data_IF_810868186464
#
_entry.id   IF_810868186464
#
_cell.length_a   1.000
_cell.length_b   1.000
_cell.length_c   1.000
_cell.angle_alpha   90.00
_cell.angle_beta   90.00
_cell.angle_gamma   90.00
#
_symmetry.space_group_name_H-M   'P 1'
#
loop_
_entity.id
_entity.type
_entity.pdbx_description
1 polymer ?
#
# COMPACT_ATOMS: atom_id res chain seq x y z
N UNK A 1 -29.49 -3.95 -22.38
CA UNK A 1 -29.43 -3.87 -21.05
C UNK A 1 -28.81 -4.26 -20.03
N UNK A 2 -27.82 -3.31 -19.69
CA UNK A 2 -26.97 -3.42 -18.71
C UNK A 2 -27.71 -3.46 -17.44
N UNK A 3 -27.72 -4.82 -16.60
CA UNK A 3 -28.42 -5.31 -15.27
C UNK A 3 -27.97 -3.95 -14.17
N UNK A 4 -28.74 -3.39 -13.59
CA UNK A 4 -27.89 -3.01 -12.00
C UNK A 4 -26.77 -3.33 -11.51
N UNK A 5 -26.60 -4.62 -11.34
CA UNK A 5 -25.18 -5.32 -11.18
C UNK A 5 -23.77 -4.52 -11.60
N UNK A 6 -24.18 -4.33 -12.98
CA UNK A 6 -23.34 -3.74 -14.30
C UNK A 6 -22.20 -2.26 -13.54
N UNK A 7 -23.64 -1.73 -13.18
CA UNK A 7 -23.39 -0.47 -12.48
C UNK A 7 -22.26 -0.46 -11.34
N UNK A 8 -22.70 -1.58 -10.15
CA UNK A 8 -22.02 -1.52 -9.00
C UNK A 8 -20.34 -1.86 -9.69
N UNK A 9 -20.57 -2.90 -10.00
CA UNK A 9 -19.18 -3.42 -10.30
C UNK A 9 -18.23 -2.58 -11.15
N UNK A 10 -18.45 -0.92 -11.46
CA UNK A 10 -17.70 -0.08 -12.11
C UNK A 10 -17.66 0.69 -10.86
N UNK A 11 -18.05 0.84 -9.61
CA UNK A 11 -17.65 1.70 -8.29
C UNK A 11 -16.82 0.83 -7.03
N UNK A 12 -16.41 -0.69 -7.48
CA UNK A 12 -16.06 -1.11 -6.47
C UNK A 12 -14.50 -0.96 -6.84
N UNK A 13 -14.39 -1.25 -5.60
CA UNK A 13 -12.66 -0.66 -5.14
C UNK A 13 -11.33 -2.12 -5.82
N UNK A 14 -10.86 -1.93 -6.88
CA UNK A 14 -9.58 -2.45 -7.71
C UNK A 14 -8.96 -3.79 -6.84
N UNK A 15 -9.02 -4.97 -7.00
CA UNK A 15 -8.23 -5.79 -6.09
C UNK A 15 -6.52 -5.41 -5.87
N UNK A 16 -6.14 -4.24 -6.92
CA UNK A 16 -4.82 -4.03 -6.86
C UNK A 16 -4.63 -2.90 -5.91
N UNK A 17 -5.63 -2.25 -5.72
CA UNK A 17 -5.56 -1.29 -4.03
C UNK A 17 -5.84 -2.49 -2.63
N UNK A 18 -6.70 -3.32 -2.93
CA UNK A 18 -7.01 -4.62 -2.27
C UNK A 18 -5.83 -5.15 -1.82
N UNK A 19 -5.19 -5.52 -2.82
CA UNK A 19 -3.50 -6.67 -2.55
C UNK A 19 -2.59 -5.26 -1.21
N UNK A 20 -2.29 -3.95 -2.39
CA UNK A 20 -1.81 -2.96 -1.51
C UNK A 20 -2.11 -2.63 -0.02
N UNK A 21 -3.62 -3.10 0.72
CA UNK A 21 -3.99 -2.59 1.55
C UNK A 21 -3.54 -4.36 2.60
N UNK A 22 -3.50 -5.34 2.03
CA UNK A 22 -3.38 -6.33 2.76
C UNK A 22 -1.93 -6.94 2.79
N UNK A 23 -1.21 -6.37 2.36
CA UNK A 23 0.05 -6.76 1.65
C UNK A 23 0.95 -5.24 3.42
N UNK A 24 0.44 -4.26 3.11
CA UNK A 24 0.74 -3.16 4.10
C UNK A 24 0.31 -3.91 5.55
N UNK A 25 -0.89 -4.53 5.50
CA UNK A 25 -1.24 -5.21 7.15
C UNK A 25 -0.26 -6.03 7.46
N UNK A 26 0.14 -7.36 6.82
CA UNK A 26 1.03 -7.97 6.73
C UNK A 26 2.79 -6.74 7.09
N UNK A 27 2.86 -6.14 6.50
CA UNK A 27 4.10 -5.66 6.55
C UNK A 27 4.17 -4.89 8.33
N UNK A 28 3.03 -4.46 8.95
CA UNK A 28 3.18 -4.06 10.14
C UNK A 28 2.74 -4.61 11.01
N UNK A 29 2.38 -6.56 10.44
CA UNK A 29 2.44 -7.39 11.49
C UNK A 29 3.82 -8.06 11.55
N UNK A 30 4.68 -8.14 10.60
CA UNK A 30 6.33 -7.94 10.52
C UNK A 30 7.31 -7.52 11.53
N UNK A 31 6.38 -5.72 11.45
CA UNK A 31 7.37 -5.10 12.49
C UNK A 31 6.63 -5.57 13.97
N UNK A 32 5.60 -5.65 13.72
CA UNK A 32 4.84 -6.28 15.30
C UNK A 32 5.62 -7.28 15.53
N UNK A 33 5.95 -8.30 14.81
CA UNK A 33 6.25 -9.73 15.05
C UNK A 33 7.93 -9.67 15.94
N UNK A 34 8.96 -8.77 15.19
CA UNK A 34 9.97 -8.35 15.35
C UNK A 34 10.08 -7.86 16.60
N UNK A 35 9.36 -6.97 17.27
CA UNK A 35 8.94 -6.15 18.20
C UNK A 35 8.34 -6.71 19.30
N UNK A 36 7.91 -7.91 19.34
CA UNK A 36 7.27 -8.89 20.12
C UNK A 36 7.72 -10.11 20.45
N UNK A 37 8.63 -10.50 19.70
CA UNK A 37 9.91 -11.44 19.70
C UNK A 37 10.68 -10.77 20.74
N UNK A 38 10.94 -9.91 20.49
CA UNK A 38 11.98 -9.05 21.76
C UNK A 38 11.36 -8.74 23.00
N UNK A 39 9.90 -8.70 23.39
CA UNK A 39 9.61 -8.45 24.35
C UNK A 39 9.37 -9.34 25.97
N UNK A 40 8.93 -10.65 25.47
CA UNK A 40 9.20 -11.94 26.37
C UNK A 40 10.75 -11.97 26.57
N UNK A 41 11.65 -11.91 25.90
CA UNK A 41 12.97 -11.84 26.25
C UNK A 41 13.81 -10.44 26.61
N UNK A 42 13.41 -9.78 26.96
CA UNK A 42 13.73 -8.46 27.35
C UNK A 42 13.68 -7.97 28.54
N UNK A 43 12.56 -8.32 28.71
CA UNK A 43 11.31 -8.84 30.19
C UNK A 43 11.59 -9.76 30.96
N UNK A 44 12.88 -10.58 30.67
CA UNK A 44 13.48 -12.16 30.96
C UNK A 44 12.37 -12.70 31.45
N UNK A 45 10.92 -12.80 30.45
CA UNK A 45 9.92 -13.52 30.65
C UNK A 45 10.13 -15.51 31.07
N UNK A 46 11.37 -15.69 29.59
CA UNK A 46 11.50 -16.62 29.30
C UNK A 46 12.88 -17.24 30.59
N UNK A 47 13.08 -16.56 31.52
CA UNK A 47 14.24 -17.31 32.67
C UNK A 47 13.98 -18.50 33.07
N UNK A 48 14.02 -19.46 32.87
CA UNK A 48 13.64 -20.61 34.02
C UNK A 48 13.02 -21.42 33.03
N UNK A 49 12.64 -21.00 31.41
CA UNK A 49 12.37 -22.50 30.78
C UNK A 49 12.73 -23.09 29.60
N UNK A 50 14.43 -22.09 28.99
CA UNK A 50 14.60 -22.69 27.94
C UNK A 50 16.34 -23.37 28.21
N UNK A 51 16.17 -23.27 30.05
CA UNK A 51 17.69 -24.36 30.65
C UNK A 51 17.49 -25.81 30.19
N UNK A 52 15.99 -26.03 30.13
CA UNK A 52 16.18 -27.54 29.92
C UNK A 52 15.98 -28.47 28.41
N UNK A 53 16.12 -27.25 27.27
CA UNK A 53 16.08 -27.77 26.01
C UNK A 53 17.54 -27.00 25.45
N UNK A 54 18.37 -28.12 25.15
CA UNK A 54 19.93 -27.65 24.66
C UNK A 54 19.90 -26.87 23.47
N UNK A 55 19.19 -27.10 22.28
CA UNK A 55 18.86 -26.97 21.20
C UNK A 55 18.91 -25.60 21.45
N UNK A 56 17.39 -24.93 22.24
CA UNK A 56 17.24 -23.43 22.17
C UNK A 56 18.53 -22.66 22.92
N UNK A 57 18.85 -23.63 24.34
CA UNK A 57 19.87 -22.80 24.64
C UNK A 57 21.05 -22.42 23.72
N UNK A 58 21.49 -23.20 22.99
CA UNK A 58 22.69 -23.02 21.82
C UNK A 58 22.57 -21.80 20.75
N UNK A 59 20.63 -22.06 20.28
CA UNK A 59 20.59 -21.40 19.41
C UNK A 59 20.63 -19.78 20.25
N UNK A 60 20.21 -19.99 21.73
CA UNK A 60 19.68 -18.34 21.91
C UNK A 60 21.60 -18.10 22.41
N UNK A 61 22.49 -18.66 22.65
CA UNK A 61 23.77 -18.51 23.14
C UNK A 61 24.76 -17.71 21.79
N UNK A 62 23.96 -18.29 20.47
CA UNK A 62 24.74 -17.65 19.15
C UNK A 62 24.24 -16.50 19.04
N UNK A 63 22.98 -16.01 19.24
CA UNK A 63 22.07 -14.28 19.11
C UNK A 63 22.68 -13.76 20.24
N UNK A 64 23.45 -12.52 20.22
CA UNK A 64 24.01 -12.00 21.47
C UNK A 64 23.19 -11.05 20.80
N UNK A 65 21.92 -10.50 21.53
CA UNK A 65 20.59 -9.49 21.17
C UNK A 65 21.07 -8.69 22.16
N UNK A 66 21.88 -7.51 21.97
CA UNK A 66 21.62 -6.32 22.14
C UNK A 66 20.16 -5.69 23.27
N UNK A 67 20.06 -6.18 24.31
CA UNK A 67 18.29 -6.09 25.14
C UNK A 67 18.24 -4.14 25.08
N UNK A 68 18.96 -3.72 25.56
CA UNK A 68 18.92 -2.04 25.50
C UNK A 68 17.84 -1.62 24.13
N UNK A 69 18.61 -1.79 22.91
CA UNK A 69 17.73 -1.56 21.26
C UNK A 69 16.67 -1.15 21.12
N UNK A 70 16.09 -2.61 21.46
CA UNK A 70 14.70 -2.92 21.54
C UNK A 70 13.67 -1.93 22.05
N UNK A 71 14.15 -2.00 23.44
CA UNK A 71 12.97 -1.09 24.53
C UNK A 71 12.89 0.37 24.25
N UNK A 72 14.29 0.43 24.04
CA UNK A 72 14.44 2.54 24.20
C UNK A 72 13.74 2.73 22.54
N UNK A 73 13.58 2.29 21.73
CA UNK A 73 13.74 2.71 20.42
C UNK A 73 12.84 1.86 19.53
N UNK A 74 12.36 0.86 18.84
CA UNK A 74 11.68 -0.08 18.66
C UNK A 74 10.07 0.03 19.56
N UNK A 75 9.93 -0.30 20.50
CA UNK A 75 8.69 -0.25 21.63
C UNK A 75 7.92 0.78 21.28
N UNK A 76 8.88 2.12 21.17
CA UNK A 76 7.90 3.52 21.40
C UNK A 76 7.77 3.82 20.25
N UNK A 77 8.90 3.36 18.90
CA UNK A 77 8.82 3.99 17.57
C UNK A 77 7.24 2.80 16.78
N UNK A 78 7.07 1.48 17.53
CA UNK A 78 5.80 1.24 17.26
C UNK A 78 4.36 1.47 17.62
N UNK A 79 4.91 1.77 18.59
CA UNK A 79 2.84 2.93 19.20
C UNK A 79 3.16 4.16 18.60
N UNK A 80 4.08 4.86 18.20
CA UNK A 80 4.16 6.17 17.19
C UNK A 80 3.76 6.01 15.38
N UNK A 81 4.07 5.01 14.96
CA UNK A 81 4.21 4.27 13.96
C UNK A 81 2.47 3.36 13.81
N UNK A 82 1.94 3.06 14.58
CA UNK A 82 0.24 2.41 14.97
C UNK A 82 -0.57 3.10 13.85
N UNK A 83 -0.32 4.26 14.67
CA UNK A 83 -2.03 5.19 14.57
C UNK A 83 -1.47 5.42 12.71
N UNK A 84 -0.49 5.93 12.38
CA UNK A 84 -0.03 6.74 10.66
C UNK A 84 -0.42 4.95 10.15
N UNK A 85 -0.22 4.19 10.35
CA UNK A 85 -0.28 2.80 9.43
C UNK A 85 -1.92 2.69 9.29
N UNK A 86 -2.23 2.45 10.20
CA UNK A 86 -3.92 2.43 10.15
C UNK A 86 -4.60 3.89 9.57
N UNK A 87 -4.55 4.68 10.01
CA UNK A 87 -4.98 6.12 9.17
C UNK A 87 -4.31 5.77 7.24
N UNK A 88 -3.25 5.06 7.36
CA UNK A 88 -2.71 5.05 5.63
C UNK A 88 -3.71 4.06 5.11
N UNK A 89 -3.64 2.53 5.76
CA UNK A 89 -4.82 1.77 5.42
C UNK A 89 -5.99 2.12 4.91
N UNK A 90 -6.67 2.99 5.98
CA UNK A 90 -7.89 3.52 6.35
C UNK A 90 -7.98 4.24 4.51
N UNK A 91 -7.41 5.23 4.68
CA UNK A 91 -7.03 6.38 3.48
C UNK A 91 -6.84 5.66 2.56
N UNK A 92 -6.27 4.63 2.20
CA UNK A 92 -6.14 4.08 0.68
C UNK A 92 -7.61 3.01 0.31
N UNK A 93 -8.11 2.81 1.26
CA UNK A 93 -9.19 2.35 1.12
C UNK A 93 -10.37 3.14 0.65
N UNK A 94 -10.44 4.39 1.28
CA UNK A 94 -11.35 5.22 0.78
C UNK A 94 -10.63 6.17 -0.88
N UNK A 95 -9.50 5.49 -0.84
CA UNK A 95 -8.97 6.08 -2.37
C UNK A 95 -8.22 8.04 -2.40
N UNK A 96 -8.01 7.83 -0.70
CA UNK A 96 -7.76 9.44 -0.63
C UNK A 96 -6.33 9.92 -1.40
N UNK A 97 -6.53 11.08 -2.20
CA UNK A 97 -5.21 11.28 -3.07
C UNK A 97 -3.78 11.15 -2.26
N UNK A 98 -3.75 11.58 -1.33
CA UNK A 98 -2.47 11.65 -0.43
C UNK A 98 -2.32 10.07 0.44
N UNK A 99 -3.54 9.34 0.23
CA UNK A 99 -2.80 8.00 0.88
C UNK A 99 -1.90 7.00 -0.15
N UNK A 100 -1.91 7.46 -1.14
CA UNK A 100 -1.01 6.87 -1.81
C UNK A 100 0.71 7.20 -1.40
N UNK A 101 0.87 8.17 -1.62
CA UNK A 101 2.36 8.77 -0.98
C UNK A 101 2.71 8.98 0.27
N UNK A 102 1.54 8.66 0.84
CA UNK A 102 1.82 8.15 2.62
C UNK A 102 1.88 6.76 2.59
N UNK A 103 1.13 5.65 1.76
CA UNK A 103 1.51 4.39 2.02
C UNK A 103 3.25 4.18 1.00
N UNK A 104 3.68 4.99 0.22
CA UNK A 104 4.84 4.50 -0.62
C UNK A 104 5.92 5.08 0.53
N UNK A 105 5.55 5.84 0.95
CA UNK A 105 6.84 6.09 2.42
C UNK A 105 6.78 5.38 3.26
N UNK A 106 5.72 4.82 3.93
CA UNK A 106 5.17 3.87 5.28
C UNK A 106 5.99 3.02 4.57
N UNK A 107 5.90 1.88 3.47
CA UNK A 107 6.68 1.03 3.07
C UNK A 107 8.06 1.08 3.35
N UNK A 108 8.12 1.96 2.53
CA UNK A 108 9.70 2.38 2.41
C UNK A 108 10.39 2.66 3.76
N UNK A 109 9.88 3.15 4.64
CA UNK A 109 10.37 3.91 6.20
C UNK A 109 10.02 2.14 6.32
N UNK A 110 9.25 1.85 6.77
CA UNK A 110 9.11 0.37 7.16
C UNK A 110 10.15 -0.98 7.09
N UNK A 111 10.56 -0.59 5.34
CA UNK A 111 10.65 -1.42 5.21
C UNK A 111 13.29 -1.13 5.84
N UNK A 112 13.14 0.08 5.76
CA UNK A 112 14.58 0.55 6.15
C UNK A 112 14.56 0.09 7.81
N UNK A 113 13.79 1.05 8.27
CA UNK A 113 13.65 0.39 9.80
C UNK A 113 13.43 -0.84 10.24
N UNK A 114 12.74 -1.75 9.58
CA UNK A 114 12.17 -3.30 10.33
C UNK A 114 13.73 -4.12 9.93
N UNK A 115 13.98 -3.90 8.17
CA UNK A 115 16.06 -4.48 8.62
C UNK A 115 16.84 -4.08 9.19
N UNK A 116 16.74 -3.31 9.93
CA UNK A 116 17.76 -2.20 10.92
C UNK A 116 17.60 -2.56 12.55
N UNK A 117 16.21 -3.15 12.60
CA UNK A 117 15.81 -3.62 14.04
C UNK A 117 16.03 -5.24 13.54
N UNK A 118 16.02 -5.93 12.90
CA UNK A 118 16.25 -7.33 13.03
C UNK A 118 17.85 -7.58 12.55
N UNK A 119 18.49 -6.70 11.93
CA UNK A 119 20.55 -6.59 12.02
C UNK A 119 20.66 -6.36 13.62
N UNK A 120 20.32 -5.79 14.12
CA UNK A 120 20.41 -5.26 15.12
C UNK A 120 20.02 -5.88 16.66
N UNK A 121 18.96 -6.97 16.55
CA UNK A 121 18.30 -7.55 17.40
C UNK A 121 18.82 -8.85 16.76
N UNK A 122 18.96 -9.39 15.50
CA UNK A 122 19.10 -10.99 15.96
C UNK A 122 20.28 -11.29 14.76
N UNK A 123 21.02 -10.34 14.42
CA UNK A 123 22.06 -10.38 13.54
C UNK A 123 22.17 -10.73 12.39
N UNK A 124 23.21 -10.36 11.73
CA UNK A 124 23.31 -10.28 10.11
C UNK A 124 22.35 -11.62 9.30
N UNK A 125 22.89 -12.60 9.72
CA UNK A 125 22.53 -13.85 9.01
C UNK A 125 20.84 -14.26 9.08
N UNK A 126 20.09 -14.02 10.23
CA UNK A 126 19.31 -13.89 10.39
C UNK A 126 18.05 -12.79 9.48
N UNK A 127 18.85 -11.40 9.59
CA UNK A 127 18.44 -10.46 8.18
C UNK A 127 18.57 -10.65 6.75
N UNK A 128 19.61 -11.85 6.57
CA UNK A 128 19.33 -11.84 5.04
C UNK A 128 18.47 -13.11 5.33
N UNK A 129 17.25 -13.80 5.83
CA UNK A 129 16.49 -14.70 5.35
C UNK A 129 15.27 -13.95 5.50
N UNK A 130 15.16 -12.73 6.27
CA UNK A 130 13.59 -12.13 6.70
C UNK A 130 13.45 -10.79 5.59
N UNK A 131 14.64 -10.34 5.49
CA UNK A 131 14.85 -8.96 4.38
C UNK A 131 14.73 -9.50 2.94
N UNK A 132 14.39 -10.77 2.06
CA UNK A 132 13.91 -10.80 0.85
C UNK A 132 12.40 -10.88 0.96
N UNK A 133 11.90 -11.44 2.38
CA UNK A 133 9.95 -12.03 2.56
C UNK A 133 9.65 -10.16 2.67
N UNK A 134 10.63 -8.99 3.77
CA UNK A 134 10.32 -8.15 3.39
C UNK A 134 10.54 -6.92 2.39
N UNK A 135 11.21 -7.18 1.65
CA UNK A 135 11.13 -6.48 0.13
C UNK A 135 9.91 -7.04 -0.81
N UNK A 136 9.89 -8.18 -0.51
CA UNK A 136 8.57 -8.83 -1.66
C UNK A 136 7.34 -8.47 -1.45
N UNK A 137 7.04 -8.33 0.12
CA UNK A 137 6.04 -7.68 0.64
C UNK A 137 5.71 -5.74 0.31
N UNK A 138 6.81 -5.54 0.07
CA UNK A 138 7.25 -4.35 -0.18
C UNK A 138 6.47 -3.55 -1.69
N UNK A 139 7.00 -4.93 -2.62
CA UNK A 139 6.77 -4.47 -4.35
C UNK A 139 5.75 -5.14 -4.32
N UNK A 140 5.39 -6.04 -3.70
CA UNK A 140 3.88 -6.23 -3.72
C UNK A 140 2.79 -4.58 -3.56
N UNK A 141 3.31 -4.08 -2.42
CA UNK A 141 2.37 -2.61 -2.27
C UNK A 141 2.57 -1.46 -3.33
N UNK A 142 3.74 -1.45 -3.87
CA UNK A 142 4.27 -0.93 -4.91
C UNK A 142 4.14 -1.35 -6.05
N UNK A 143 3.91 -2.36 -6.26
CA UNK A 143 3.01 -2.71 -8.09
C UNK A 143 1.43 -2.73 -7.51
N UNK A 144 0.75 -2.91 -6.41
CA UNK A 144 -0.54 -2.77 -6.29
C UNK A 144 -0.97 -1.66 -6.68
N UNK A 145 -0.11 -0.50 -6.42
CA UNK A 145 -0.04 1.09 -6.19
C UNK A 145 0.15 1.98 -7.35
N UNK A 146 1.16 1.00 -8.12
CA UNK A 146 1.69 1.32 -9.60
C UNK A 146 0.60 1.04 -10.73
N UNK A 147 -0.07 -0.05 -10.40
CA UNK A 147 -0.91 -0.72 -11.42
C UNK A 147 -1.78 0.59 -12.27
N UNK A 148 -2.25 0.64 -13.00
CA UNK A 148 -3.33 1.60 -13.84
C UNK A 148 -4.58 1.40 -13.24
N UNK A 149 -5.08 0.50 -13.10
CA UNK A 149 -6.42 0.46 -12.13
C UNK A 149 -6.00 0.86 -10.97
N UNK A 150 -5.44 1.11 -9.97
CA UNK A 150 -5.04 1.62 -8.97
C UNK A 150 -5.31 3.52 -9.06
N UNK A 151 -4.46 3.54 -10.20
CA UNK A 151 -3.80 5.15 -10.67
C UNK A 151 -5.33 5.84 -11.21
N UNK A 152 -6.17 4.89 -11.65
CA UNK A 152 -7.09 5.45 -11.92
C UNK A 152 -8.27 5.74 -11.01
N UNK A 153 -8.07 4.71 -9.94
CA UNK A 153 -9.11 4.60 -8.43
C UNK A 153 -8.67 6.23 -7.84
N UNK A 154 -7.60 6.06 -7.95
CA UNK A 154 -6.83 7.61 -6.79
C UNK A 154 -7.24 9.21 -7.54
N UNK A 155 -7.54 8.82 -9.02
CA UNK A 155 -7.55 10.53 -9.63
C UNK A 155 -9.06 10.58 -9.74
N UNK A 156 -9.78 9.48 -9.78
CA UNK A 156 -11.36 9.35 -9.81
C UNK A 156 -11.44 9.99 -8.00
N UNK A 157 -10.92 10.21 -7.08
CA UNK A 157 -11.58 10.63 -6.05
C UNK A 157 -11.25 9.29 -4.92
N UNK A 158 -10.83 8.19 -5.27
CA UNK A 158 -11.18 7.00 -4.40
C UNK A 158 -13.03 6.75 -4.33
N UNK A 159 -13.18 6.05 -3.23
CA UNK A 159 -14.67 5.82 -2.60
C UNK A 159 -15.49 7.16 -2.35
N UNK A 160 -16.06 8.17 -2.94
CA UNK A 160 -16.78 8.87 -2.98
C UNK A 160 -18.46 7.64 -3.44
N UNK A 161 -18.85 8.35 -2.25
CA UNK A 161 -19.99 7.15 -2.55
C UNK A 161 -20.85 7.09 -3.67
N UNK A 162 -20.83 5.54 -4.18
CA UNK A 162 -20.92 5.33 -5.27
C UNK A 162 -22.61 5.65 -6.14
N UNK A 163 -23.31 6.23 -5.17
CA UNK A 163 -25.14 6.72 -4.90
C UNK A 163 -24.81 8.19 -5.20
N UNK A 164 -23.80 8.78 -4.69
CA UNK A 164 -23.21 10.56 -5.23
C UNK A 164 -23.08 10.30 -6.10
N UNK A 165 -22.04 9.26 -6.96
CA UNK A 165 -21.96 9.82 -8.29
C UNK A 165 -22.97 9.14 -9.34
N UNK A 166 -23.54 8.11 -8.97
CA UNK A 166 -24.63 7.57 -10.10
C UNK A 166 -25.63 8.79 -9.81
N UNK A 167 -25.91 9.98 -8.39
CA UNK A 167 -26.97 10.49 -9.09
C UNK A 167 -26.26 12.09 -10.09
N UNK A 168 -25.21 12.26 -9.63
CA UNK A 168 -24.46 13.06 -10.56
C UNK A 168 -24.56 12.79 -12.09
N UNK A 169 -24.06 11.49 -12.30
CA UNK A 169 -23.76 11.06 -13.72
C UNK A 169 -25.58 11.06 -14.63
N UNK A 170 -26.79 10.48 -13.67
CA UNK A 170 -27.70 10.45 -14.06
C UNK A 170 -28.53 11.88 -14.31
N UNK A 171 -28.14 13.36 -13.40
CA UNK A 171 -28.02 14.72 -13.94
C UNK A 171 -27.22 15.46 -14.87
N UNK A 172 -26.21 14.68 -15.58
CA UNK A 172 -25.47 14.98 -16.38
C UNK A 172 -26.18 14.50 -17.69
N UNK A 173 -26.58 12.88 -17.71
CA UNK A 173 -27.17 12.50 -18.30
C UNK A 173 -28.60 13.32 -19.14
N UNK A 174 -29.10 13.78 -17.83
CA UNK A 174 -30.19 14.70 -18.10
C UNK A 174 -30.28 15.74 -18.72
N UNK A 175 -28.95 16.24 -18.54
CA UNK A 175 -28.08 17.66 -19.23
C UNK A 175 -28.13 16.96 -21.31
N UNK A 176 -29.04 18.18 -21.59
CA UNK A 176 -28.64 17.61 -23.71
C UNK A 176 -27.18 17.89 -23.73
N UNK A 177 -26.83 16.65 -24.18
CA UNK A 177 -25.10 17.15 -24.76
C UNK A 177 -25.27 17.94 -25.71
N UNK A 178 -24.28 19.12 -25.78
CA UNK A 178 -24.06 19.96 -26.33
C UNK A 178 -23.75 19.29 -28.58
N UNK A 179 -24.66 19.11 -29.24
CA UNK A 179 -24.33 18.41 -30.52
C UNK A 179 -23.01 18.86 -30.76
N UNK A 180 -22.35 17.81 -31.38
CA UNK A 180 -20.92 17.87 -31.53
C UNK A 180 -21.29 19.20 -32.93
N UNK A 181 -20.61 19.93 -32.96
CA UNK A 181 -20.95 21.09 -33.88
C UNK A 181 -20.09 20.19 -35.04
N UNK A 182 -20.80 20.16 -36.42
CA UNK A 182 -20.33 19.12 -37.40
C UNK A 182 -19.42 20.19 -37.88
N UNK A 183 -18.10 20.01 -37.82
CA UNK A 183 -17.34 20.95 -38.54
C UNK A 183 -17.22 20.08 -40.20
N UNK A 184 -17.74 22.09 -40.86
CA UNK A 184 -18.35 21.87 -41.96
C UNK A 184 -16.84 21.18 -42.63
N UNK A 185 -16.96 20.32 -43.60
CA UNK A 185 -15.80 20.01 -44.40
C UNK A 185 -15.10 21.08 -45.40
N UNK A 186 -14.13 21.79 -44.80
CA UNK A 186 -12.96 22.43 -45.24
C UNK A 186 -13.21 22.31 -47.16
N UNK A 187 -14.16 23.29 -47.83
CA UNK A 187 -13.91 22.51 -49.10
C UNK A 187 -12.38 22.39 -49.93
N UNK A 188 -12.49 21.84 -50.48
CA UNK A 188 -11.29 21.04 -51.01
C UNK A 188 -10.92 21.75 -52.70
N UNK A 189 -9.47 22.90 -52.01
CA UNK A 189 -9.18 23.84 -52.95
C UNK A 189 -9.39 23.37 -54.44
N UNK A 190 -9.87 23.53 -55.71
CA UNK A 190 -10.11 23.28 -56.95
C UNK A 190 -8.87 23.01 -57.34
N UNK A 191 -8.22 22.07 -57.73
CA UNK A 191 -6.66 22.35 -58.27
C UNK A 191 -6.70 23.01 -59.74
N UNK A 192 -8.36 23.28 -60.51
CA UNK A 192 -7.97 23.85 -62.01
C UNK A 192 -8.22 25.39 -62.02
N UNK A 193 -7.67 26.14 -61.02
CA UNK A 193 -7.60 27.52 -61.23
C UNK A 193 -6.34 27.47 -61.61
N UNK A 194 -5.17 26.81 -61.90
CA UNK A 194 -4.05 27.54 -62.88
C UNK A 194 -4.08 27.16 -64.38
N UNK A 195 -4.17 28.16 -64.86
CA UNK A 195 -4.25 27.55 -66.73
C UNK A 195 -5.03 28.29 -67.06
N UNK A 196 -5.72 29.81 -66.90
CA UNK A 196 -6.55 30.47 -68.26
C UNK A 196 -5.51 31.67 -67.97
N UNK A 197 -5.24 32.66 -68.85
CA UNK A 197 -4.84 33.46 -69.10
C UNK A 197 -5.45 34.64 -68.94
#
# INVERSE_FOLDING_TARGET
>A
MSTSFDQEALYDKPHSVDLAQVMLVFQYFMLVSVTVGIGPRAFNWFKGETEDVPLLADIEAAIDIGAGYPIEVVLPALVFYTVPYVMAVLALGLGRKWARVAAIVIVLVNVVFGMTAVVRTYGEVFALIVAPLWIIIALFVLGGLASRTARQWFRQGGWEPWYVRYEIDRIQDMRPRPRPRRRRPRIAHDPNEADAD
#
